data_IF_027406973857
#
_entry.id   IF_027406973857
#
_cell.length_a   1.000
_cell.length_b   1.000
_cell.length_c   1.000
_cell.angle_alpha   90.00
_cell.angle_beta   90.00
_cell.angle_gamma   90.00
#
_symmetry.space_group_name_H-M   'P 1'
#
loop_
_entity.id
_entity.type
_entity.pdbx_description
1 polymer ?
#
# COMPACT_ATOMS: atom_id res chain seq x y z
N UNK A 1 7.88 7.52 -26.66
CA UNK A 1 9.07 7.57 -26.13
C UNK A 1 9.56 6.35 -26.95
N UNK A 2 10.48 6.33 -28.09
CA UNK A 2 11.02 5.60 -29.03
C UNK A 2 12.35 5.30 -28.07
N UNK A 3 12.27 3.40 -28.14
CA UNK A 3 13.66 3.34 -27.55
C UNK A 3 14.72 2.83 -28.69
N UNK A 4 15.20 3.02 -29.93
CA UNK A 4 15.75 2.74 -30.94
C UNK A 4 16.74 1.93 -30.59
N UNK A 5 16.90 0.50 -30.68
CA UNK A 5 18.67 -0.05 -30.68
C UNK A 5 19.12 0.50 -31.88
N UNK A 6 20.43 0.96 -31.52
CA UNK A 6 21.46 1.78 -32.22
C UNK A 6 22.43 0.68 -32.49
N UNK A 7 23.14 0.20 -33.38
CA UNK A 7 24.04 -1.41 -33.67
C UNK A 7 25.11 -1.22 -32.49
N UNK A 8 25.75 -1.89 -31.85
CA UNK A 8 26.77 -2.27 -31.26
C UNK A 8 27.19 -2.82 -29.58
N UNK A 9 27.46 -4.13 -30.11
CA UNK A 9 28.07 -5.27 -29.00
C UNK A 9 26.87 -6.30 -28.58
N UNK A 10 26.58 -7.75 -29.14
CA UNK A 10 25.71 -8.60 -28.35
C UNK A 10 26.20 -8.32 -26.40
N UNK A 11 25.02 -7.32 -26.15
CA UNK A 11 24.84 -7.47 -24.54
C UNK A 11 24.49 -8.73 -24.20
N UNK A 12 25.55 -9.53 -23.03
CA UNK A 12 25.65 -10.04 -22.41
C UNK A 12 24.03 -10.96 -21.69
N UNK A 13 23.61 -11.80 -22.61
CA UNK A 13 22.00 -11.43 -22.37
C UNK A 13 21.96 -12.18 -20.57
N UNK A 14 21.09 -11.25 -20.13
CA UNK A 14 20.96 -11.44 -18.71
C UNK A 14 20.31 -13.13 -18.93
N UNK A 15 20.57 -14.04 -18.06
CA UNK A 15 19.92 -15.07 -18.47
C UNK A 15 18.48 -15.22 -17.50
N UNK A 16 17.36 -15.76 -18.37
CA UNK A 16 16.46 -15.72 -17.61
C UNK A 16 15.47 -16.74 -16.50
N UNK A 17 14.59 -16.21 -15.73
CA UNK A 17 13.83 -17.04 -14.92
C UNK A 17 14.04 -18.31 -15.19
N UNK A 18 14.43 -19.61 -14.94
CA UNK A 18 14.00 -20.83 -15.53
C UNK A 18 12.46 -21.64 -14.56
N UNK A 19 11.94 -21.08 -15.47
CA UNK A 19 10.25 -21.13 -15.04
C UNK A 19 9.20 -20.20 -14.92
N UNK A 20 7.85 -20.13 -15.08
CA UNK A 20 7.01 -18.90 -14.60
C UNK A 20 7.24 -18.65 -13.64
N UNK A 21 6.44 -17.40 -13.24
CA UNK A 21 6.92 -16.87 -11.78
C UNK A 21 5.53 -17.94 -11.32
N UNK A 22 5.85 -17.64 -9.47
CA UNK A 22 5.26 -18.17 -8.72
C UNK A 22 4.88 -17.71 -7.54
N UNK A 23 4.17 -17.42 -6.72
CA UNK A 23 3.61 -17.02 -5.06
C UNK A 23 4.04 -17.65 -4.72
N UNK A 24 5.44 -16.94 -3.49
CA UNK A 24 5.95 -18.31 -2.66
C UNK A 24 5.47 -18.03 -1.08
N UNK A 25 4.81 -16.65 -0.90
CA UNK A 25 4.14 -16.74 0.43
C UNK A 25 3.45 -14.98 0.78
N UNK A 26 2.56 -15.03 1.09
CA UNK A 26 1.67 -14.26 1.29
C UNK A 26 1.38 -13.57 2.98
N UNK A 27 1.19 -12.30 2.86
CA UNK A 27 1.33 -11.42 4.33
C UNK A 27 0.84 -10.42 4.66
N UNK A 28 -0.15 -10.22 5.34
CA UNK A 28 -1.36 -9.19 5.54
C UNK A 28 -1.18 -8.59 6.42
N UNK A 29 -1.71 -7.18 6.90
CA UNK A 29 -1.20 -6.60 7.91
C UNK A 29 -2.50 -5.35 7.85
N UNK A 30 -3.40 -5.36 9.25
CA UNK A 30 -4.62 -4.03 9.16
C UNK A 30 -3.69 -2.97 9.86
N UNK A 31 -3.76 -1.67 10.44
CA UNK A 31 -3.68 -0.86 11.24
C UNK A 31 -4.17 -1.49 12.50
N UNK A 32 -3.35 -0.95 13.54
CA UNK A 32 -3.96 -1.99 14.76
C UNK A 32 -4.60 -1.11 15.84
N UNK A 33 -4.94 0.47 15.08
CA UNK A 33 -5.87 1.41 16.52
C UNK A 33 -7.30 1.29 15.86
N UNK A 34 -8.38 1.01 15.51
CA UNK A 34 -9.16 1.07 15.14
C UNK A 34 -9.96 0.01 14.81
N UNK A 35 -10.59 -0.97 14.84
CA UNK A 35 -11.52 -1.69 14.32
C UNK A 35 -13.41 -0.91 14.81
N UNK A 36 -13.77 -0.71 13.42
CA UNK A 36 -15.32 0.23 13.91
C UNK A 36 -16.57 -1.30 12.74
N UNK A 37 -17.23 -1.66 14.01
CA UNK A 37 -18.28 -2.40 12.91
C UNK A 37 -19.03 -1.05 11.97
N UNK A 38 -19.25 -2.09 10.88
CA UNK A 38 -19.99 -1.38 10.02
C UNK A 38 -21.60 -0.81 10.43
N UNK A 39 -22.10 -1.61 11.17
CA UNK A 39 -23.13 -0.84 11.84
C UNK A 39 -23.11 0.20 13.40
N UNK A 40 -21.97 0.14 14.07
CA UNK A 40 -21.80 1.35 14.81
C UNK A 40 -20.83 2.69 13.98
N UNK A 41 -20.70 2.37 12.22
CA UNK A 41 -19.57 3.16 11.82
C UNK A 41 -20.62 4.61 10.92
N UNK A 42 -21.88 4.33 11.30
CA UNK A 42 -22.55 5.63 10.74
C UNK A 42 -22.70 6.89 11.71
N UNK A 43 -23.40 6.09 13.09
CA UNK A 43 -22.89 6.92 14.43
C UNK A 43 -22.01 8.06 14.83
N UNK A 44 -21.00 6.69 14.66
CA UNK A 44 -19.28 7.32 14.72
C UNK A 44 -19.00 8.45 14.03
N UNK A 45 -18.87 8.20 12.88
CA UNK A 45 -19.08 9.64 11.52
C UNK A 45 -19.36 10.62 11.70
N UNK A 46 -20.99 10.57 12.12
CA UNK A 46 -21.54 11.84 11.99
C UNK A 46 -21.25 12.49 13.59
N UNK A 47 -21.03 11.61 14.10
CA UNK A 47 -20.22 12.57 15.27
C UNK A 47 -18.98 13.03 15.58
N UNK A 48 -18.23 12.57 15.30
CA UNK A 48 -16.84 12.69 14.64
C UNK A 48 -16.70 13.87 13.97
N UNK A 49 -17.53 13.91 12.81
CA UNK A 49 -17.62 15.16 12.02
C UNK A 49 -18.61 15.93 12.40
N UNK A 50 -19.36 16.18 13.21
CA UNK A 50 -19.95 17.30 13.98
C UNK A 50 -21.38 17.26 12.92
N UNK A 51 -21.63 16.67 12.50
CA UNK A 51 -22.86 16.31 11.33
C UNK A 51 -23.59 15.74 12.13
N UNK A 52 -24.29 15.38 13.36
CA UNK A 52 -25.49 14.38 13.53
C UNK A 52 -27.24 15.78 13.62
N UNK A 53 -26.47 16.87 13.37
CA UNK A 53 -27.69 17.53 12.41
C UNK A 53 -28.06 17.48 10.98
N UNK A 54 -28.04 16.81 10.10
CA UNK A 54 -27.97 16.23 8.83
C UNK A 54 -28.78 14.66 9.20
N UNK A 55 -29.69 14.73 9.72
CA UNK A 55 -30.34 13.80 9.66
C UNK A 55 -31.23 12.88 8.70
N UNK A 56 -31.35 13.45 7.74
CA UNK A 56 -31.84 12.52 6.54
C UNK A 56 -30.25 12.21 5.82
N UNK A 57 -29.51 12.96 5.63
CA UNK A 57 -28.27 11.81 5.41
C UNK A 57 -27.75 11.28 5.87
N UNK A 58 -27.95 10.91 7.62
CA UNK A 58 -27.23 10.05 8.48
C UNK A 58 -27.80 9.20 8.11
N UNK A 59 -29.38 8.84 7.91
CA UNK A 59 -30.35 7.73 7.30
C UNK A 59 -30.23 7.41 5.88
N UNK A 60 -29.73 8.38 4.98
CA UNK A 60 -29.10 7.88 3.91
C UNK A 60 -27.66 6.79 4.01
N UNK A 61 -26.76 7.45 4.48
CA UNK A 61 -25.97 6.61 4.58
C UNK A 61 -25.85 5.15 5.84
N UNK A 62 -26.96 5.13 7.03
CA UNK A 62 -27.00 4.17 7.21
C UNK A 62 -27.59 2.88 6.86
N UNK A 63 -28.78 2.77 5.46
CA UNK A 63 -28.87 2.15 4.38
C UNK A 63 -27.96 1.71 3.31
N UNK A 64 -26.75 3.10 3.40
CA UNK A 64 -25.67 2.39 1.83
C UNK A 64 -25.08 1.15 3.19
N UNK A 65 -24.59 1.62 4.18
CA UNK A 65 -23.30 0.84 5.34
C UNK A 65 -24.14 -0.32 4.99
N UNK A 66 -25.61 -0.92 5.53
CA UNK A 66 -26.24 -2.28 5.70
C UNK A 66 -26.29 -2.86 4.43
N UNK A 67 -26.45 -2.50 3.13
CA UNK A 67 -26.20 -2.85 2.11
C UNK A 67 -24.76 -3.11 1.47
N UNK A 68 -23.49 -2.93 2.40
CA UNK A 68 -22.02 -2.78 2.00
C UNK A 68 -21.71 -4.52 1.77
N UNK A 69 -22.25 -4.85 2.16
CA UNK A 69 -21.47 -6.62 3.08
C UNK A 69 -20.50 -6.67 3.64
N UNK A 70 -20.11 -5.31 4.34
CA UNK A 70 -19.05 -5.32 5.23
C UNK A 70 -19.48 -5.35 6.72
N UNK A 71 -19.08 -6.20 7.56
CA UNK A 71 -19.09 -6.72 8.76
C UNK A 71 -18.07 -5.28 9.86
N UNK A 72 -17.26 -5.36 9.64
CA UNK A 72 -16.04 -4.33 10.26
C UNK A 72 -14.76 -3.65 9.07
N UNK A 73 -14.28 -2.56 9.60
CA UNK A 73 -13.63 -2.33 8.86
C UNK A 73 -12.03 -1.51 9.87
N UNK A 74 -11.19 -1.68 9.34
CA UNK A 74 -9.88 -1.20 10.20
C UNK A 74 -9.36 0.01 9.86
N UNK A 75 -8.81 1.19 10.96
CA UNK A 75 -8.57 2.39 10.25
C UNK A 75 -7.15 2.82 11.14
N UNK A 76 -6.57 3.69 10.42
CA UNK A 76 -5.33 4.29 10.89
C UNK A 76 -6.48 5.72 11.58
N UNK A 77 -7.19 6.36 10.98
CA UNK A 77 -7.68 7.29 11.40
C UNK A 77 -8.39 6.83 12.68
N UNK A 78 -8.11 7.28 13.97
CA UNK A 78 -8.67 7.35 14.96
C UNK A 78 -9.10 8.48 15.75
N UNK A 79 -10.46 8.80 16.47
CA UNK A 79 -11.18 9.63 17.26
C UNK A 79 -10.14 10.79 17.31
N UNK A 80 -8.85 10.25 18.27
CA UNK A 80 -8.23 11.08 18.50
C UNK A 80 -7.09 11.84 17.44
N UNK A 81 -6.59 10.84 16.57
CA UNK A 81 -5.93 11.67 15.19
C UNK A 81 -6.85 12.82 14.75
N UNK A 82 -8.18 12.23 14.50
CA UNK A 82 -9.31 13.46 13.79
C UNK A 82 -9.35 14.63 14.49
N UNK A 83 -9.05 14.28 16.22
CA UNK A 83 -9.28 15.29 17.09
C UNK A 83 -8.18 16.62 17.16
N UNK A 84 -6.97 15.77 16.96
CA UNK A 84 -5.68 16.62 16.36
C UNK A 84 -5.55 17.20 15.09
N UNK A 85 -6.24 16.67 14.25
CA UNK A 85 -5.93 17.38 12.77
C UNK A 85 -7.84 17.81 12.18
N UNK A 86 -8.49 18.42 13.20
CA UNK A 86 -9.40 19.36 12.55
C UNK A 86 -9.37 19.64 11.22
N UNK A 87 -8.34 20.07 10.57
CA UNK A 87 -8.57 20.23 9.15
C UNK A 87 -8.98 18.87 8.42
N UNK A 88 -8.25 17.73 8.73
CA UNK A 88 -9.20 16.37 8.25
C UNK A 88 -11.08 16.91 7.61
N UNK A 89 -11.68 17.20 8.47
CA UNK A 89 -13.13 17.39 9.08
C UNK A 89 -13.90 18.70 7.97
N UNK A 90 -12.97 19.30 7.66
CA UNK A 90 -13.45 20.64 7.46
C UNK A 90 -12.81 21.19 5.88
N UNK A 91 -14.32 21.23 5.32
CA UNK A 91 -13.86 21.04 3.58
C UNK A 91 -12.99 21.91 3.14
N UNK A 92 -13.07 23.60 3.98
CA UNK A 92 -12.58 24.85 4.03
C UNK A 92 -10.95 25.16 4.38
N UNK A 93 -10.46 24.01 4.95
CA UNK A 93 -9.74 24.04 5.64
C UNK A 93 -8.29 23.06 4.70
N UNK A 94 -7.25 23.81 4.14
CA UNK A 94 -6.46 22.60 3.22
C UNK A 94 -5.47 22.12 4.34
N UNK A 95 -5.57 20.57 3.92
CA UNK A 95 -5.19 19.64 5.03
C UNK A 95 -4.04 18.14 3.92
N UNK A 96 -3.86 19.32 2.76
CA UNK A 96 -3.17 18.10 2.07
C UNK A 96 -1.94 17.80 2.69
N UNK A 97 -0.90 18.78 3.31
CA UNK A 97 0.54 18.45 4.05
C UNK A 97 0.14 17.63 4.88
N UNK A 98 -0.92 17.64 6.25
CA UNK A 98 -1.22 16.64 7.17
C UNK A 98 -0.88 15.44 6.90
N UNK A 99 -2.12 15.20 5.52
CA UNK A 99 -2.31 14.12 5.05
C UNK A 99 -1.29 12.85 4.66
N UNK A 100 -0.36 13.88 3.95
CA UNK A 100 0.79 13.40 3.47
C UNK A 100 1.61 12.92 4.02
N UNK A 101 1.86 14.02 5.16
CA UNK A 101 2.69 13.59 6.58
C UNK A 101 2.67 12.67 7.10
N UNK A 102 1.37 12.21 7.39
CA UNK A 102 1.12 11.24 8.23
C UNK A 102 0.82 9.74 7.37
N UNK A 103 0.64 9.88 6.17
CA UNK A 103 0.78 8.80 5.87
C UNK A 103 2.30 8.11 5.14
N UNK A 104 3.28 9.19 5.37
CA UNK A 104 4.43 8.92 5.26
C UNK A 104 5.28 8.23 5.75
N UNK A 105 4.66 7.72 7.15
CA UNK A 105 5.26 7.33 8.17
C UNK A 105 3.92 5.60 8.32
N UNK A 106 2.71 6.01 8.09
CA UNK A 106 2.12 4.92 8.60
C UNK A 106 1.79 3.82 7.00
N UNK A 107 2.16 4.33 6.00
CA UNK A 107 2.18 3.41 4.72
C UNK A 107 3.16 2.76 5.08
N UNK A 108 4.14 3.11 5.57
CA UNK A 108 5.42 1.85 5.26
C UNK A 108 5.89 0.61 6.42
N UNK A 109 4.91 1.71 7.38
CA UNK A 109 5.26 0.55 8.70
C UNK A 109 3.86 -0.38 8.52
N UNK A 110 3.08 -0.03 8.12
CA UNK A 110 1.85 -1.19 7.48
C UNK A 110 2.25 -2.34 6.34
N UNK A 111 2.99 -1.67 5.43
CA UNK A 111 3.91 -2.32 4.96
C UNK A 111 4.58 -3.49 5.15
N UNK A 112 5.75 -3.09 5.95
CA UNK A 112 6.93 -3.59 6.44
C UNK A 112 6.39 -5.02 7.61
N UNK A 113 4.91 -4.42 8.66
CA UNK A 113 4.23 -4.98 9.40
C UNK A 113 3.78 -6.69 8.49
N UNK A 114 3.04 -6.02 7.04
CA UNK A 114 2.75 -7.33 5.97
C UNK A 114 4.09 -8.32 5.15
N UNK A 115 4.59 -7.32 5.07
CA UNK A 115 6.54 -7.65 4.08
C UNK A 115 6.70 -8.95 5.25
N UNK A 116 7.21 -8.51 6.18
CA UNK A 116 7.66 -10.03 7.62
C UNK A 116 7.05 -10.78 7.98
N UNK A 117 5.51 -11.11 7.72
CA UNK A 117 4.99 -12.38 7.79
C UNK A 117 5.16 -12.93 6.67
N UNK A 118 4.87 -12.49 5.53
CA UNK A 118 5.53 -12.87 3.91
C UNK A 118 6.75 -13.48 4.01
N UNK A 119 7.79 -13.11 4.28
CA UNK A 119 9.46 -12.85 4.51
C UNK A 119 9.54 -14.43 5.62
N UNK A 120 8.98 -14.30 6.68
CA UNK A 120 8.84 -15.50 7.40
C UNK A 120 8.43 -16.38 7.08
N UNK A 121 6.94 -16.49 6.25
CA UNK A 121 6.57 -17.69 5.54
C UNK A 121 7.45 -18.37 4.13
N UNK A 122 8.21 -17.50 3.68
CA UNK A 122 8.89 -17.68 2.69
C UNK A 122 10.39 -18.50 2.91
N UNK A 123 10.71 -17.82 4.44
CA UNK A 123 11.97 -18.63 5.24
C UNK A 123 12.87 -18.54 4.69
N UNK A 124 13.04 -17.36 4.26
CA UNK A 124 14.57 -17.19 3.46
C UNK A 124 14.40 -15.47 3.98
N UNK A 125 16.11 -15.49 4.09
CA UNK A 125 16.52 -13.75 4.09
C UNK A 125 15.75 -13.11 3.67
N UNK A 126 15.41 -11.92 4.25
CA UNK A 126 15.21 -10.67 3.34
C UNK A 126 16.47 -10.01 2.81
N UNK A 127 17.93 -10.30 2.53
CA UNK A 127 18.73 -9.97 1.43
C UNK A 127 18.45 -10.81 0.42
N UNK A 128 17.92 -11.24 0.35
CA UNK A 128 17.68 -12.38 -0.52
C UNK A 128 16.79 -11.73 -1.71
N UNK A 129 15.89 -10.93 -1.29
CA UNK A 129 15.04 -10.30 -1.70
C UNK A 129 16.24 -9.30 -2.68
N UNK A 130 15.06 -9.47 -4.46
CA UNK A 130 16.30 -8.78 -5.63
C UNK A 130 15.53 -7.72 -6.05
N UNK A 131 14.17 -7.39 -5.85
CA UNK A 131 13.57 -6.48 -6.48
C UNK A 131 12.17 -5.94 -5.29
N UNK A 132 12.01 -4.63 -5.46
CA UNK A 132 11.03 -4.19 -4.76
C UNK A 132 9.86 -3.88 -5.40
N UNK A 133 8.41 -4.16 -5.72
CA UNK A 133 7.43 -3.11 -6.01
C UNK A 133 6.31 -3.24 -5.69
N UNK A 134 6.58 -1.92 -5.24
CA UNK A 134 5.44 -0.83 -4.18
C UNK A 134 4.11 -0.37 -4.82
N UNK A 135 2.92 -0.99 -4.75
CA UNK A 135 1.96 -0.04 -5.01
C UNK A 135 0.92 0.70 -3.42
N UNK A 136 0.58 2.36 -4.01
CA UNK A 136 -0.21 2.73 -2.78
C UNK A 136 -0.87 4.04 -3.78
N UNK A 137 -2.13 3.60 -2.88
CA UNK A 137 -2.85 5.24 -3.53
C UNK A 137 -2.95 5.98 -2.10
N UNK A 138 -2.01 5.94 -1.21
CA UNK A 138 -2.17 6.83 0.30
C UNK A 138 -1.66 7.62 0.11
N UNK A 139 -0.80 8.26 -0.58
CA UNK A 139 0.06 9.61 -1.17
C UNK A 139 1.22 8.93 -2.08
N UNK A 140 1.85 10.34 -2.56
CA UNK A 140 3.18 10.54 -3.22
C UNK A 140 4.12 11.85 -2.51
N UNK A 141 5.13 10.93 -2.61
CA UNK A 141 6.27 11.92 -2.21
C UNK A 141 7.74 11.43 -2.50
N UNK A 142 8.82 12.13 -2.43
CA UNK A 142 10.39 12.21 -2.46
C UNK A 142 11.13 12.29 -1.41
N UNK A 143 11.85 11.76 -0.97
CA UNK A 143 11.76 9.83 -1.41
C UNK A 143 10.76 8.95 -0.94
N UNK A 144 10.39 8.37 -1.58
CA UNK A 144 9.25 7.17 -1.70
C UNK A 144 8.76 6.24 -0.73
N UNK A 145 8.08 5.35 -0.40
CA UNK A 145 7.67 4.57 0.58
C UNK A 145 8.21 3.05 0.26
N UNK A 146 8.39 2.97 -1.13
CA UNK A 146 9.65 1.60 -1.21
C UNK A 146 10.95 2.09 -0.82
N UNK A 147 11.56 3.21 -0.56
CA UNK A 147 13.15 3.26 0.23
C UNK A 147 12.47 3.03 1.60
N UNK A 148 11.46 3.57 2.04
CA UNK A 148 11.49 3.54 3.72
C UNK A 148 11.39 2.09 4.09
N UNK A 149 10.26 1.44 3.44
CA UNK A 149 10.16 0.11 3.39
C UNK A 149 11.41 -1.25 3.29
N UNK A 150 12.19 -0.55 2.16
CA UNK A 150 13.54 -1.41 2.18
C UNK A 150 14.64 -0.72 3.06
N UNK A 151 14.12 0.21 3.60
CA UNK A 151 15.37 0.25 4.97
C UNK A 151 14.71 -0.09 6.27
N UNK A 152 13.76 -0.43 6.31
CA UNK A 152 12.57 -0.78 7.59
C UNK A 152 13.12 -2.73 7.54
N UNK A 153 13.02 -3.03 6.10
CA UNK A 153 13.67 -4.49 6.08
C UNK A 153 14.60 -4.92 6.21
N UNK A 154 15.58 -4.09 5.84
CA UNK A 154 17.34 -3.82 5.64
C UNK A 154 17.31 -4.81 4.42
N UNK A 155 16.68 -4.57 3.08
CA UNK A 155 17.05 -4.94 1.84
C UNK A 155 18.00 -5.02 1.91
N UNK A 156 18.92 -5.18 1.09
CA UNK A 156 20.04 -4.91 0.25
C UNK A 156 20.17 -3.13 -0.25
N UNK A 157 21.07 -2.49 -0.12
CA UNK A 157 21.37 -1.23 -0.69
C UNK A 157 20.69 -1.55 -2.63
N UNK A 158 21.51 -2.82 -3.02
CA UNK A 158 21.00 -2.58 -4.83
C UNK A 158 20.07 -3.17 -5.41
N UNK A 159 18.86 -3.37 -3.73
CA UNK A 159 17.47 -3.84 -4.76
C UNK A 159 16.88 -2.55 -5.76
N UNK A 160 16.41 -3.68 -6.72
CA UNK A 160 15.63 -2.49 -7.36
C UNK A 160 14.33 -2.56 -7.12
N UNK A 161 14.06 -1.08 -7.05
CA UNK A 161 12.95 -0.33 -6.76
C UNK A 161 12.00 -0.04 -7.65
N UNK A 162 10.73 -0.49 -7.56
CA UNK A 162 9.81 0.32 -8.52
C UNK A 162 8.35 0.74 -7.86
N UNK A 163 8.21 2.23 -7.89
CA UNK A 163 6.75 2.55 -7.44
C UNK A 163 5.73 2.55 -8.13
N UNK A 164 4.41 2.16 -7.41
CA UNK A 164 3.53 2.60 -8.56
C UNK A 164 2.27 3.86 -7.87
N UNK A 165 2.98 4.58 -7.38
CA UNK A 165 1.66 5.54 -6.63
C UNK A 165 0.70 5.66 -7.43
N UNK A 166 -0.71 6.02 -6.72
CA UNK A 166 -1.23 6.53 -7.15
C UNK A 166 -2.58 5.92 -8.21
N UNK A 167 -2.05 4.56 -8.03
CA UNK A 167 -2.63 3.24 -8.55
C UNK A 167 -3.81 2.97 -7.06
N UNK A 168 -5.27 3.04 -8.10
CA UNK A 168 -6.60 3.14 -6.69
C UNK A 168 -6.90 1.13 -6.60
N UNK A 169 -7.76 1.13 -7.03
CA UNK A 169 -8.17 -0.44 -6.63
C UNK A 169 -7.96 -1.71 -7.35
N UNK A 170 -7.00 -1.65 -8.38
CA UNK A 170 -6.38 -1.95 -9.76
C UNK A 170 -4.75 -2.40 -9.45
N UNK A 171 -3.99 -1.25 -8.34
CA UNK A 171 -2.42 -1.43 -7.87
C UNK A 171 -1.72 -2.96 -7.57
N UNK A 172 -2.81 -3.63 -6.93
CA UNK A 172 -2.58 -5.29 -6.87
C UNK A 172 -2.34 -5.59 -7.83
N UNK A 173 -3.08 -5.93 -8.29
CA UNK A 173 -3.01 -6.60 -10.08
C UNK A 173 -1.92 -6.13 -11.32
N UNK A 174 -1.76 -4.78 -10.80
CA UNK A 174 -0.12 -3.92 -11.59
C UNK A 174 0.75 -4.53 -10.78
N UNK A 175 0.81 -4.38 -9.72
CA UNK A 175 2.15 -5.02 -9.22
C UNK A 175 2.15 -6.61 -9.31
N UNK A 176 1.31 -7.43 -9.20
CA UNK A 176 1.54 -8.71 -9.59
C UNK A 176 1.92 -9.07 -11.10
N UNK A 177 1.82 -8.37 -12.05
CA UNK A 177 1.78 -8.27 -13.18
C UNK A 177 3.17 -7.69 -13.48
N UNK A 178 3.76 -6.94 -12.84
CA UNK A 178 5.12 -6.45 -13.18
C UNK A 178 6.16 -7.10 -12.29
N UNK A 179 5.55 -7.86 -11.03
CA UNK A 179 6.46 -8.68 -10.31
C UNK A 179 6.66 -10.12 -11.12
N UNK A 180 5.62 -10.50 -12.10
CA UNK A 180 6.18 -11.81 -12.77
C UNK A 180 6.52 -11.18 -14.01
N UNK A 181 6.97 -10.17 -14.92
CA UNK A 181 7.84 -9.93 -15.73
C UNK A 181 9.39 -9.72 -14.76
N UNK A 182 9.35 -9.16 -13.90
CA UNK A 182 10.58 -9.17 -13.23
C UNK A 182 11.20 -10.44 -12.88
N UNK A 183 10.04 -11.62 -12.40
CA UNK A 183 10.77 -12.77 -11.68
C UNK A 183 11.26 -13.29 -12.98
N UNK A 184 10.45 -13.22 -13.87
CA UNK A 184 10.65 -14.27 -15.21
C UNK A 184 11.95 -13.86 -16.35
N UNK A 185 12.14 -12.71 -16.31
CA UNK A 185 13.38 -11.99 -17.23
C UNK A 185 14.66 -11.64 -16.09
N UNK A 186 14.85 -12.54 -15.05
CA UNK A 186 15.74 -12.16 -14.42
C UNK A 186 16.26 -13.46 -13.36
N UNK A 187 17.31 -14.16 -13.70
CA UNK A 187 17.09 -15.72 -12.96
C UNK A 187 17.82 -15.11 -11.72
N UNK A 188 17.16 -16.05 -11.13
CA UNK A 188 17.42 -16.01 -9.44
C UNK A 188 16.41 -14.60 -9.16
N UNK A 189 15.95 -13.98 -9.38
CA UNK A 189 15.26 -13.12 -8.90
C UNK A 189 13.83 -13.38 -7.95
N UNK A 190 14.36 -13.05 -6.74
CA UNK A 190 13.13 -12.59 -5.85
C UNK A 190 12.07 -11.25 -5.78
N UNK A 191 11.27 -11.09 -5.98
CA UNK A 191 10.05 -10.30 -5.99
C UNK A 191 9.34 -9.98 -4.75
N UNK A 192 9.39 -9.19 -3.99
CA UNK A 192 8.80 -8.40 -2.50
C UNK A 192 7.52 -7.57 -3.16
N UNK A 193 6.01 -7.71 -3.60
CA UNK A 193 5.09 -6.96 -4.06
C UNK A 193 4.34 -6.65 -3.04
N UNK A 194 4.13 -5.44 -2.73
CA UNK A 194 2.87 -4.79 -1.75
C UNK A 194 2.16 -3.96 -2.51
N UNK A 195 1.13 -3.72 -1.63
CA UNK A 195 0.03 -2.86 -2.24
C UNK A 195 -1.23 -2.17 -1.21
N UNK A 196 -1.05 -1.48 -1.17
CA UNK A 196 -1.93 -0.53 0.24
C UNK A 196 -3.11 1.24 -0.92
#
# INVERSE_FOLDING_TARGET
MAITQGNGAICDSRPHGEGPAAVLAIGTANPSGTIVPQDEFTEQFFRVSKSNHLTDLKGKLKRICNKTGIEKRHFHLTEEVLLAHPEFLDRELPSLDARINMVATAVPKLAESAALKAIAEWGRPATDITHLVFSTYSGCRAPSADLELATLLKLRPTVSRTILSLHGCYGGDRALQLAKELAENNRGARVLGHAI
#
